data_IF_913094612464
#
_entry.id   IF_913094612464
#
_cell.length_a   1.000
_cell.length_b   1.000
_cell.length_c   1.000
_cell.angle_alpha   90.00
_cell.angle_beta   90.00
_cell.angle_gamma   90.00
#
_symmetry.space_group_name_H-M   'P 1'
#
loop_
_entity.id
_entity.type
_entity.pdbx_description
1 polymer ?
#
# COMPACT_ATOMS: atom_id res chain seq x y z
N UNK A 1 -48.38 16.02 21.74
CA UNK A 1 -49.73 14.87 22.11
C UNK A 1 -49.98 13.49 20.70
N UNK A 2 -49.57 12.11 21.02
CA UNK A 2 -49.80 11.24 20.09
C UNK A 2 -50.15 11.10 19.03
N UNK A 3 -49.27 10.00 18.36
CA UNK A 3 -49.05 8.53 17.86
C UNK A 3 -50.05 8.35 16.87
N UNK A 4 -49.23 7.95 15.68
CA UNK A 4 -49.35 6.61 15.44
C UNK A 4 -48.11 5.77 14.87
N UNK A 5 -48.12 4.56 15.72
CA UNK A 5 -47.12 3.30 15.77
C UNK A 5 -47.85 2.64 15.04
N UNK A 6 -47.14 1.52 13.70
CA UNK A 6 -47.51 0.52 12.95
C UNK A 6 -48.56 0.16 12.78
N UNK A 7 -48.22 -0.49 11.57
CA UNK A 7 -48.43 -1.94 10.83
C UNK A 7 -47.86 -2.33 9.35
N UNK A 8 -47.42 -3.38 9.18
CA UNK A 8 -47.29 -4.75 9.95
C UNK A 8 -46.56 -5.39 9.24
N UNK A 9 -46.12 -6.27 9.86
CA UNK A 9 -44.79 -7.58 9.95
C UNK A 9 -44.97 -8.04 9.13
N UNK A 10 -43.78 -9.05 8.16
CA UNK A 10 -43.67 -9.34 7.22
C UNK A 10 -42.42 -10.34 6.57
N UNK A 11 -42.14 -10.95 7.69
CA UNK A 11 -41.16 -12.20 7.06
C UNK A 11 -39.66 -11.84 6.93
N UNK A 12 -38.98 -12.85 7.62
CA UNK A 12 -37.23 -13.09 8.18
C UNK A 12 -36.85 -13.64 6.42
N UNK A 13 -35.82 -12.86 6.17
CA UNK A 13 -34.42 -13.61 5.85
C UNK A 13 -33.64 -13.12 6.47
N UNK A 14 -33.06 -14.46 6.94
CA UNK A 14 -31.37 -14.30 7.86
C UNK A 14 -30.65 -14.01 6.06
N UNK A 15 -29.45 -12.76 6.09
CA UNK A 15 -28.63 -12.86 5.34
C UNK A 15 -27.40 -11.76 5.54
N UNK A 16 -26.92 -12.12 6.73
CA UNK A 16 -25.75 -11.61 7.19
C UNK A 16 -25.35 -9.86 6.44
N UNK A 17 -24.98 -9.30 7.42
CA UNK A 17 -24.33 -8.06 7.27
C UNK A 17 -22.78 -8.39 7.50
N UNK A 18 -22.10 -8.99 5.89
CA UNK A 18 -20.80 -8.03 5.47
C UNK A 18 -21.01 -6.51 4.86
N UNK A 19 -20.60 -5.44 5.88
CA UNK A 19 -19.97 -5.02 5.71
C UNK A 19 -18.68 -5.60 5.86
N UNK A 20 -17.87 -5.67 4.67
CA UNK A 20 -16.45 -5.90 4.30
C UNK A 20 -15.72 -4.37 4.88
N UNK A 21 -16.15 -4.32 6.13
CA UNK A 21 -14.97 -3.66 6.62
C UNK A 21 -13.37 -4.39 6.64
N UNK A 22 -13.08 -3.73 5.35
CA UNK A 22 -11.37 -3.71 5.16
C UNK A 22 -11.00 -4.10 6.94
N UNK A 23 -10.46 -4.60 7.38
CA UNK A 23 -9.76 -5.14 8.29
C UNK A 23 -8.75 -4.34 8.22
N UNK A 24 -8.30 -3.12 7.95
CA UNK A 24 -6.77 -2.58 8.89
C UNK A 24 -6.24 -2.95 9.84
N UNK A 25 -5.38 -4.14 9.94
CA UNK A 25 -4.81 -4.31 11.52
C UNK A 25 -4.73 -3.60 12.08
N UNK A 26 -5.29 -3.27 13.36
CA UNK A 26 -5.83 -2.17 14.10
C UNK A 26 -3.92 -2.17 14.67
N UNK A 27 -3.59 -1.34 14.36
CA UNK A 27 -1.67 -1.19 14.61
C UNK A 27 -1.80 -0.07 15.66
N UNK A 28 -0.82 -0.56 16.89
CA UNK A 28 -0.75 0.02 17.30
C UNK A 28 0.70 0.89 17.13
N UNK A 29 0.03 2.26 16.69
CA UNK A 29 1.25 3.58 16.73
C UNK A 29 1.08 3.96 14.75
N UNK A 30 1.67 5.05 14.56
CA UNK A 30 1.69 5.16 13.06
C UNK A 30 2.91 4.43 12.64
N UNK A 31 2.52 3.80 11.90
CA UNK A 31 3.61 2.93 10.86
C UNK A 31 4.87 3.96 10.44
N UNK A 32 5.93 3.37 10.28
CA UNK A 32 7.13 4.30 9.49
C UNK A 32 7.38 3.52 8.14
N UNK A 33 7.60 4.33 7.37
CA UNK A 33 8.02 4.31 6.05
C UNK A 33 9.56 4.07 5.64
N UNK A 34 10.14 3.02 5.59
CA UNK A 34 11.32 2.63 5.93
C UNK A 34 11.74 2.57 4.18
N UNK A 35 11.17 2.30 3.14
CA UNK A 35 11.69 2.45 1.53
C UNK A 35 10.73 2.40 1.03
N UNK A 36 10.97 2.87 -0.09
CA UNK A 36 9.98 3.23 -1.42
C UNK A 36 10.79 2.35 -2.50
N UNK A 37 10.02 1.33 -3.29
CA UNK A 37 10.30 1.03 -4.83
C UNK A 37 9.50 1.48 -5.65
N UNK A 38 10.05 2.11 -6.92
CA UNK A 38 8.71 2.28 -7.84
C UNK A 38 9.93 1.26 -9.23
N UNK A 39 8.66 0.72 -10.03
CA UNK A 39 8.71 -0.13 -10.85
C UNK A 39 8.25 -0.15 -12.46
N UNK A 40 8.94 0.14 -13.08
CA UNK A 40 7.99 1.12 -14.43
C UNK A 40 7.93 0.21 -15.53
N UNK A 41 7.42 0.16 -16.63
CA UNK A 41 7.86 -0.33 -17.81
C UNK A 41 8.71 -0.06 -18.61
N UNK A 42 9.08 1.20 -18.41
CA UNK A 42 9.77 2.33 -19.06
C UNK A 42 10.29 3.28 -18.03
N UNK A 43 11.55 3.88 -19.16
CA UNK A 43 12.07 4.68 -17.55
C UNK A 43 11.45 5.90 -17.29
N UNK A 44 11.23 6.29 -16.01
CA UNK A 44 10.70 7.63 -15.73
C UNK A 44 11.75 8.63 -15.83
N UNK A 45 11.01 9.57 -17.04
CA UNK A 45 11.31 11.10 -16.82
C UNK A 45 11.51 11.88 -15.70
N UNK A 46 10.69 11.62 -14.63
CA UNK A 46 10.51 12.41 -13.56
C UNK A 46 10.38 11.56 -12.39
N UNK A 47 11.40 10.51 -11.89
CA UNK A 47 11.54 9.74 -10.73
C UNK A 47 11.42 10.54 -9.33
N UNK A 48 11.80 11.54 -9.30
CA UNK A 48 11.97 12.49 -8.32
C UNK A 48 10.40 13.47 -7.69
N UNK A 49 9.49 13.60 -8.40
CA UNK A 49 8.37 14.39 -8.23
C UNK A 49 7.85 13.14 -8.00
N UNK A 50 7.76 11.78 -8.89
CA UNK A 50 6.69 10.62 -8.48
C UNK A 50 7.14 10.09 -6.81
N UNK A 51 8.55 10.25 -6.61
CA UNK A 51 8.64 10.00 -5.53
C UNK A 51 8.13 10.56 -4.46
N UNK A 52 7.94 12.20 -4.68
CA UNK A 52 6.95 13.06 -3.72
C UNK A 52 6.04 12.71 -3.60
N UNK A 53 5.16 12.58 -4.49
CA UNK A 53 4.13 12.44 -4.47
C UNK A 53 3.20 11.01 -3.85
N UNK A 54 4.24 10.22 -4.22
CA UNK A 54 4.26 8.58 -2.88
C UNK A 54 4.67 8.97 -1.80
N UNK A 55 5.42 10.19 -1.06
CA UNK A 55 5.89 10.45 -0.04
C UNK A 55 4.60 11.09 0.65
N UNK A 56 4.01 11.98 -0.01
CA UNK A 56 3.25 12.86 0.88
C UNK A 56 1.71 12.15 0.58
N UNK A 57 1.49 11.10 -0.23
CA UNK A 57 0.25 10.04 0.23
C UNK A 57 0.74 9.28 0.88
N UNK A 58 1.54 9.10 1.55
CA UNK A 58 1.82 7.65 2.66
C UNK A 58 1.52 8.89 3.85
N UNK A 59 1.99 10.09 3.50
CA UNK A 59 1.84 11.12 5.52
C UNK A 59 0.73 11.45 5.31
N UNK A 60 -0.25 11.35 4.19
CA UNK A 60 -1.58 11.67 4.05
C UNK A 60 -2.54 10.67 4.76
N UNK A 61 -1.83 9.53 4.52
CA UNK A 61 -2.38 8.20 5.29
C UNK A 61 -2.01 8.42 7.04
N UNK A 62 -1.41 9.32 7.81
CA UNK A 62 -1.14 9.31 8.72
C UNK A 62 -0.03 8.59 8.82
N UNK A 63 1.08 7.80 8.34
CA UNK A 63 2.32 7.24 8.27
C UNK A 63 3.54 7.87 8.33
N UNK A 64 4.15 8.23 9.10
CA UNK A 64 5.73 8.44 9.13
C UNK A 64 6.60 8.09 7.85
N UNK A 65 7.29 9.01 7.81
CA UNK A 65 8.34 8.86 6.62
C UNK A 65 9.92 8.99 7.92
N UNK A 66 10.71 7.41 7.59
CA UNK A 66 11.95 7.50 7.95
C UNK A 66 13.04 8.54 7.55
N UNK A 67 13.51 9.17 8.49
CA UNK A 67 14.74 9.99 8.42
C UNK A 67 16.03 9.12 7.31
N UNK A 68 15.88 8.35 7.12
CA UNK A 68 16.94 6.93 6.74
C UNK A 68 16.12 6.48 5.55
N UNK A 69 15.35 6.71 4.85
CA UNK A 69 14.31 6.21 3.86
C UNK A 69 14.96 6.25 3.14
N UNK A 70 14.77 4.45 2.16
CA UNK A 70 15.60 4.14 0.84
C UNK A 70 14.64 4.11 -0.41
N UNK A 71 14.77 4.93 -1.00
CA UNK A 71 13.89 5.48 -2.26
C UNK A 71 15.12 4.66 -3.55
N UNK A 72 14.43 3.56 -4.21
CA UNK A 72 14.61 2.87 -5.53
C UNK A 72 13.67 3.25 -6.59
N UNK A 73 14.09 3.73 -7.65
CA UNK A 73 13.33 3.12 -8.94
C UNK A 73 14.47 2.03 -10.04
N UNK A 74 13.53 1.28 -10.65
CA UNK A 74 13.85 0.44 -11.23
C UNK A 74 12.90 0.04 -13.15
N UNK A 75 13.74 0.03 -13.77
CA UNK A 75 12.65 -0.71 -15.40
C UNK A 75 12.70 -2.68 -15.25
N UNK A 76 11.54 -3.35 -15.34
CA UNK A 76 10.83 -4.41 -15.52
C UNK A 76 9.30 -4.28 -16.17
N UNK A 77 9.38 -5.43 -17.48
CA UNK A 77 8.69 -5.99 -17.85
C UNK A 77 7.97 -7.19 -17.05
N UNK A 78 8.23 -7.63 -16.30
CA UNK A 78 8.12 -8.49 -14.70
C UNK A 78 6.78 -8.00 -14.02
N UNK A 79 6.07 -7.30 -13.85
CA UNK A 79 5.07 -6.63 -13.21
C UNK A 79 4.17 -7.35 -12.62
N UNK A 80 4.10 -8.14 -13.16
CA UNK A 80 2.88 -9.60 -12.51
C UNK A 80 3.50 -10.41 -12.44
N UNK A 81 4.60 -10.81 -12.53
CA UNK A 81 5.62 -12.03 -11.30
C UNK A 81 5.72 -11.18 -9.83
N UNK A 82 4.88 -12.27 -9.57
CA UNK A 82 5.17 -11.67 -7.73
C UNK A 82 6.62 -12.27 -7.15
N UNK A 83 6.96 -13.95 -7.94
CA UNK A 83 8.02 -14.09 -7.37
C UNK A 83 9.48 -13.33 -7.82
N UNK A 84 9.29 -12.71 -8.89
CA UNK A 84 10.46 -11.51 -9.54
C UNK A 84 10.57 -10.18 -8.39
N UNK A 85 9.62 -9.88 -8.63
CA UNK A 85 8.85 -8.92 -7.36
C UNK A 85 9.71 -9.11 -6.05
N UNK A 86 9.05 -9.99 -5.41
CA UNK A 86 9.50 -10.60 -4.14
C UNK A 86 11.14 -10.70 -3.60
N UNK A 87 11.84 -11.04 -5.07
CA UNK A 87 13.33 -11.26 -5.03
C UNK A 87 13.66 -9.75 -5.35
N UNK A 88 13.01 -8.97 -6.26
CA UNK A 88 13.96 -7.86 -6.39
C UNK A 88 13.46 -6.70 -5.46
N UNK A 89 12.57 -6.73 -4.13
CA UNK A 89 12.19 -6.08 -3.01
C UNK A 89 13.38 -6.59 -2.28
N UNK A 90 13.65 -7.57 -1.67
CA UNK A 90 14.51 -8.29 -0.71
C UNK A 90 16.46 -7.89 -1.36
N UNK A 91 16.62 -7.92 -3.00
CA UNK A 91 17.82 -8.01 -3.05
C UNK A 91 17.86 -6.35 -2.65
N UNK A 92 16.80 -4.81 -3.26
CA UNK A 92 17.12 -4.15 -3.31
C UNK A 92 17.20 -3.11 -1.79
N UNK A 93 16.35 -3.89 -0.94
CA UNK A 93 16.75 -3.61 0.67
C UNK A 93 17.21 -4.48 1.45
N UNK A 94 17.90 -5.26 1.10
CA UNK A 94 18.56 -6.02 1.94
C UNK A 94 19.48 -5.91 3.08
N UNK A 95 19.72 -4.22 3.09
CA UNK A 95 19.82 -3.25 3.95
C UNK A 95 19.16 -3.24 5.60
N UNK A 96 17.50 -3.31 5.25
CA UNK A 96 17.11 -3.00 6.39
C UNK A 96 15.71 -4.22 6.31
N UNK A 97 16.16 -5.57 5.65
CA UNK A 97 15.61 -6.36 5.63
C UNK A 97 15.44 -7.49 6.55
N UNK A 98 14.72 -7.69 7.09
CA UNK A 98 14.28 -9.31 7.95
C UNK A 98 13.93 -10.41 7.21
N UNK A 99 13.62 -11.54 8.13
CA UNK A 99 12.85 -12.42 6.98
C UNK A 99 11.23 -11.97 6.99
N UNK A 100 10.96 -10.99 7.72
CA UNK A 100 9.53 -9.97 7.04
C UNK A 100 9.09 -9.49 6.32
N UNK A 101 10.73 -9.37 6.08
CA UNK A 101 10.74 -7.78 4.55
C UNK A 101 9.51 -7.77 3.74
N UNK A 102 9.07 -9.04 3.12
CA UNK A 102 8.12 -9.16 2.19
C UNK A 102 6.49 -8.92 3.00
N UNK A 103 6.30 -9.66 4.34
CA UNK A 103 5.15 -9.35 4.59
C UNK A 103 5.17 -8.01 5.37
N UNK A 104 6.10 -7.00 5.01
CA UNK A 104 5.41 -5.66 5.68
C UNK A 104 5.89 -4.74 4.63
N UNK A 105 5.93 -5.40 3.40
CA UNK A 105 5.82 -4.58 2.30
C UNK A 105 4.37 -4.69 1.60
N UNK A 106 3.77 -3.32 1.55
CA UNK A 106 2.70 -3.29 0.27
C UNK A 106 2.59 -2.45 -1.20
N UNK A 107 2.44 -2.98 -1.97
CA UNK A 107 2.25 -2.67 -3.45
C UNK A 107 1.18 -2.29 -3.87
N UNK A 108 1.41 -0.83 -4.49
CA UNK A 108 0.17 -0.87 -5.29
C UNK A 108 0.47 0.27 -6.73
N UNK A 109 -0.31 0.00 -7.96
CA UNK A 109 -0.08 0.63 -9.01
C UNK A 109 0.19 1.94 -9.06
N UNK A 110 0.92 2.19 -9.83
CA UNK A 110 1.09 3.83 -10.45
C UNK A 110 1.33 3.96 -12.05
N UNK A 111 0.83 5.04 -12.41
CA UNK A 111 1.03 5.78 -13.20
C UNK A 111 2.02 6.93 -13.23
N UNK A 112 3.25 7.14 -13.33
CA UNK A 112 3.89 8.59 -14.08
C UNK A 112 3.80 8.73 -15.30
N UNK A 113 4.10 9.94 -15.84
CA UNK A 113 3.65 11.06 -17.10
C UNK A 113 4.14 10.24 -18.23
N UNK A 114 3.15 10.64 -19.11
CA UNK A 114 3.60 9.81 -20.60
C UNK A 114 2.94 8.90 -20.62
N UNK A 115 1.92 7.98 -19.03
CA UNK A 115 1.13 6.58 -19.63
C UNK A 115 1.66 5.83 -19.16
N UNK A 116 3.20 5.97 -18.55
CA UNK A 116 4.34 4.89 -18.52
C UNK A 116 3.79 4.39 -16.89
N UNK A 117 2.94 2.97 -17.28
CA UNK A 117 2.69 2.26 -16.10
C UNK A 117 4.05 1.37 -15.03
N UNK A 118 2.90 1.45 -13.77
CA UNK A 118 4.14 0.56 -12.89
C UNK A 118 3.61 0.09 -11.69
N UNK A 119 4.15 -0.35 -10.78
CA UNK A 119 4.21 -0.36 -9.23
C UNK A 119 4.92 0.45 -8.45
N UNK A 120 4.72 0.99 -7.47
CA UNK A 120 5.38 1.09 -6.08
C UNK A 120 5.21 0.20 -5.28
N UNK A 121 6.02 0.16 -3.90
CA UNK A 121 6.35 -0.60 -3.30
C UNK A 121 6.24 0.23 -2.07
N UNK A 122 5.86 0.16 -0.97
CA UNK A 122 5.98 0.76 0.08
C UNK A 122 6.44 -0.32 1.51
N UNK A 123 7.83 -0.04 1.80
CA UNK A 123 7.98 -1.12 3.07
C UNK A 123 8.42 -0.34 4.38
N UNK A 124 7.40 -0.96 5.13
CA UNK A 124 7.14 -0.29 6.85
C UNK A 124 8.46 -0.75 7.82
N UNK A 125 8.51 -0.37 8.87
CA UNK A 125 8.98 -0.67 9.89
C UNK A 125 8.51 -1.90 10.67
N UNK A 126 9.47 -2.60 11.53
CA UNK A 126 8.91 -4.08 11.99
C UNK A 126 7.95 -3.68 13.16
N UNK A 127 6.88 -4.35 13.37
CA UNK A 127 5.51 -4.20 14.30
C UNK A 127 6.98 -4.70 15.28
N UNK A 128 6.49 -3.59 16.46
CA UNK A 128 7.51 -3.53 17.72
C UNK A 128 6.30 -4.87 18.62
#
# INVERSE_FOLDING_TARGET
MKFLRKMFSGQQMAAEASSEQSEEPTEVGPRQVQGVLILTRQPLSDSWGLLEQITALQQSKGYRISLNCISKAAITDKLDDEAFLHEKIRKEFAKIGGEDLIARTKMYPCQASGGNTGIYCVIFDRPE
#
